data_IF_104142933675
#
_entry.id   IF_104142933675
#
_cell.length_a   1.000
_cell.length_b   1.000
_cell.length_c   1.000
_cell.angle_alpha   90.00
_cell.angle_beta   90.00
_cell.angle_gamma   90.00
#
_symmetry.space_group_name_H-M   'P 1'
#
loop_
_entity.id
_entity.type
_entity.pdbx_description
1 polymer ?
#
# COMPACT_ATOMS: atom_id res chain seq x y z
N UNK A 1 -20.91 -3.21 -19.07
CA UNK A 1 -21.40 -2.50 -18.24
C UNK A 1 -21.29 -2.49 -16.68
N UNK A 2 -20.54 -3.71 -16.40
CA UNK A 2 -20.13 -4.19 -14.92
C UNK A 2 -18.34 -4.03 -14.51
N UNK A 3 -17.70 -4.32 -16.05
CA UNK A 3 -16.43 -3.78 -15.91
C UNK A 3 -16.07 -1.74 -15.67
N UNK A 4 -17.04 -1.31 -16.54
CA UNK A 4 -16.89 0.06 -16.28
C UNK A 4 -17.04 0.33 -14.99
N UNK A 5 -18.18 -0.41 -14.46
CA UNK A 5 -18.73 0.27 -13.09
C UNK A 5 -17.30 -0.24 -12.33
N UNK A 6 -16.29 -1.28 -12.10
CA UNK A 6 -15.77 -1.50 -11.61
C UNK A 6 -14.49 -0.63 -11.79
N UNK A 7 -13.63 -0.05 -12.95
CA UNK A 7 -12.96 0.43 -13.61
C UNK A 7 -13.39 1.55 -12.91
N UNK A 8 -14.33 2.67 -12.64
CA UNK A 8 -14.71 3.94 -11.77
C UNK A 8 -14.66 3.71 -10.11
N UNK A 9 -14.65 2.51 -9.77
CA UNK A 9 -15.07 2.29 -8.05
C UNK A 9 -12.64 2.21 -7.85
N UNK A 10 -12.14 1.19 -8.82
CA UNK A 10 -10.75 1.07 -8.98
C UNK A 10 -10.07 2.44 -8.99
N UNK A 11 -10.51 3.16 -9.83
CA UNK A 11 -10.56 4.81 -9.77
C UNK A 11 -10.56 5.78 -8.56
N UNK A 12 -11.88 5.75 -7.90
CA UNK A 12 -12.27 6.23 -7.00
C UNK A 12 -11.16 5.74 -5.62
N UNK A 13 -11.30 4.37 -5.59
CA UNK A 13 -9.75 4.23 -4.31
C UNK A 13 -9.19 4.45 -4.61
N UNK A 14 -8.37 4.15 -5.68
CA UNK A 14 -6.83 5.38 -6.37
C UNK A 14 -6.84 6.32 -5.85
N UNK A 15 -8.01 7.12 -6.09
CA UNK A 15 -8.04 8.73 -5.81
C UNK A 15 -7.81 8.60 -4.55
N UNK A 16 -8.56 8.18 -3.39
CA UNK A 16 -8.76 8.60 -2.00
C UNK A 16 -7.25 7.78 -1.08
N UNK A 17 -6.83 6.63 -1.72
CA UNK A 17 -5.30 6.43 -1.70
C UNK A 17 -4.73 7.33 -1.38
N UNK A 18 -4.35 7.67 -2.87
CA UNK A 18 -3.30 8.02 -3.26
C UNK A 18 -2.62 9.66 -2.66
N UNK A 19 -4.25 10.02 -2.07
CA UNK A 19 -4.59 11.67 -0.80
C UNK A 19 -3.09 11.23 -0.32
N UNK A 20 -2.84 9.95 0.54
CA UNK A 20 -1.96 9.66 1.43
C UNK A 20 -1.03 8.83 1.51
N UNK A 21 -0.64 9.45 0.01
CA UNK A 21 0.82 8.30 -0.27
C UNK A 21 0.53 7.21 -0.61
N UNK A 22 -0.61 6.36 -0.18
CA UNK A 22 -1.12 4.80 -0.85
C UNK A 22 -1.47 4.88 -2.13
N UNK A 23 -1.51 3.46 -2.60
CA UNK A 23 -1.96 2.90 -4.08
C UNK A 23 -3.63 2.41 -4.29
N UNK A 24 -3.57 1.85 -2.88
CA UNK A 24 -5.05 1.26 -2.97
C UNK A 24 -5.14 -0.03 -2.94
N UNK A 25 -4.11 -1.03 -2.37
CA UNK A 25 -4.34 -2.43 -2.77
C UNK A 25 -5.12 -3.36 -1.89
N UNK A 26 -5.07 -2.71 -0.66
CA UNK A 26 -6.32 -3.58 0.01
C UNK A 26 -7.38 -3.43 -0.23
N UNK A 27 -8.25 -1.71 -0.91
CA UNK A 27 -9.03 -1.73 -1.11
C UNK A 27 -9.63 -2.69 -2.35
N UNK A 28 -8.78 -2.28 -3.17
CA UNK A 28 -8.64 -3.26 -4.75
C UNK A 28 -9.13 -4.42 -4.45
N UNK A 29 -8.01 -5.27 -3.09
CA UNK A 29 -8.79 -6.76 -3.05
C UNK A 29 -10.10 -6.93 -2.35
N UNK A 30 -10.28 -5.77 -1.19
CA UNK A 30 -11.51 -5.83 -0.85
C UNK A 30 -12.70 -5.76 -2.27
N UNK A 31 -12.95 -4.80 -2.65
CA UNK A 31 -13.47 -4.61 -4.25
C UNK A 31 -13.48 -6.23 -5.15
N UNK A 32 -12.56 -6.92 -5.31
CA UNK A 32 -12.64 -8.12 -5.82
C UNK A 32 -12.97 -8.83 -5.20
N UNK A 33 -12.79 -9.30 -3.84
CA UNK A 33 -13.22 -9.79 -3.25
C UNK A 33 -14.94 -10.08 -3.12
N UNK A 34 -15.66 -8.70 -2.53
CA UNK A 34 -16.67 -8.71 -3.29
C UNK A 34 -17.50 -8.63 -4.40
N UNK A 35 -16.70 -8.72 -5.48
CA UNK A 35 -17.03 -9.06 -6.58
C UNK A 35 -16.89 -10.58 -7.22
N UNK A 36 -16.38 -11.08 -6.18
CA UNK A 36 -16.36 -12.46 -6.37
C UNK A 36 -15.41 -13.02 -7.65
N UNK A 37 -14.09 -12.37 -7.37
CA UNK A 37 -13.18 -12.26 -8.48
C UNK A 37 -12.39 -13.97 -7.84
N UNK A 38 -11.91 -14.51 -8.61
CA UNK A 38 -10.85 -15.45 -8.75
C UNK A 38 -10.15 -15.34 -8.26
N UNK A 39 -9.75 -16.00 -6.91
CA UNK A 39 -8.56 -15.69 -5.42
C UNK A 39 -7.07 -15.60 -6.39
N UNK A 40 -7.18 -16.54 -7.30
CA UNK A 40 -6.02 -16.88 -8.31
C UNK A 40 -5.49 -15.67 -9.22
N UNK A 41 -6.26 -14.63 -9.54
CA UNK A 41 -6.32 -12.93 -9.81
C UNK A 41 -6.50 -11.87 -9.31
N UNK A 42 -6.62 -12.39 -7.83
CA UNK A 42 -6.97 -11.07 -7.08
C UNK A 42 -5.39 -10.04 -6.68
N UNK A 43 -4.95 -11.27 -6.60
CA UNK A 43 -3.40 -10.33 -5.82
C UNK A 43 -2.51 -10.03 -7.17
N UNK A 44 -2.27 -10.80 -8.70
CA UNK A 44 -1.17 -10.04 -9.09
C UNK A 44 -2.39 -8.78 -9.88
N UNK A 45 -3.71 -8.60 -10.24
CA UNK A 45 -4.03 -7.82 -10.30
C UNK A 45 -3.90 -6.40 -9.31
N UNK A 46 -4.29 -7.17 -8.24
CA UNK A 46 -4.18 -5.65 -7.12
C UNK A 46 -2.27 -5.33 -7.16
N UNK A 47 -1.61 -5.95 -7.18
CA UNK A 47 -0.33 -5.82 -7.32
C UNK A 47 0.04 -5.07 -8.47
N UNK A 48 -0.35 -5.14 -9.96
CA UNK A 48 -0.43 -4.23 -10.96
C UNK A 48 -0.92 -3.36 -11.04
N UNK A 49 -2.09 -2.91 -10.20
CA UNK A 49 -3.05 -1.51 -10.42
C UNK A 49 -2.24 -0.63 -9.45
N UNK A 50 -1.46 -1.40 -8.00
CA UNK A 50 -0.47 -1.10 -7.25
C UNK A 50 0.97 -0.27 -8.26
N UNK A 51 1.60 -0.78 -8.59
CA UNK A 51 2.56 -0.53 -9.96
C UNK A 51 2.21 0.77 -10.35
N UNK A 52 1.13 0.69 -11.18
CA UNK A 52 0.50 1.79 -12.01
C UNK A 52 0.41 3.14 -11.17
N UNK A 53 -0.44 3.06 -9.95
CA UNK A 53 -0.68 3.86 -9.32
C UNK A 53 0.92 4.74 -8.38
N UNK A 54 1.31 3.82 -7.77
CA UNK A 54 2.83 4.22 -7.24
C UNK A 54 3.48 4.91 -8.08
N UNK A 55 3.36 4.26 -9.58
CA UNK A 55 4.63 4.75 -10.10
C UNK A 55 4.64 6.12 -10.70
N UNK A 56 3.14 6.82 -10.46
CA UNK A 56 3.17 8.19 -10.27
C UNK A 56 3.28 8.68 -9.30
N UNK A 57 2.58 8.24 -8.67
CA UNK A 57 2.62 8.93 -7.04
C UNK A 57 4.12 9.11 -6.61
N UNK A 58 5.11 8.33 -7.30
CA UNK A 58 6.73 7.99 -6.69
C UNK A 58 7.30 9.18 -7.49
N UNK A 59 7.05 9.05 -8.94
CA UNK A 59 7.40 9.90 -9.58
C UNK A 59 7.08 11.51 -9.94
N UNK A 60 5.80 11.77 -9.14
CA UNK A 60 5.74 13.11 -8.65
C UNK A 60 6.46 13.83 -7.12
N UNK A 61 6.24 12.88 -6.00
CA UNK A 61 7.04 13.18 -4.78
C UNK A 61 8.96 13.14 -5.55
N UNK A 62 9.04 12.45 -6.01
CA UNK A 62 10.57 12.43 -6.66
C UNK A 62 11.08 13.90 -7.34
N UNK A 63 10.38 14.09 -8.26
CA UNK A 63 10.09 15.34 -9.03
C UNK A 63 10.21 16.56 -7.89
N UNK A 64 9.53 16.65 -6.67
CA UNK A 64 9.34 17.46 -6.13
C UNK A 64 10.34 17.01 -5.30
N UNK A 65 11.59 16.54 -4.83
CA UNK A 65 12.76 15.99 -4.05
C UNK A 65 12.02 15.71 -2.81
N UNK A 66 10.86 15.28 -2.23
CA UNK A 66 10.25 15.20 -0.62
C UNK A 66 10.55 13.26 -1.03
N UNK A 67 11.13 12.72 -1.60
CA UNK A 67 11.33 11.15 -1.11
C UNK A 67 13.31 11.49 -0.80
N UNK A 68 13.02 10.86 0.88
CA UNK A 68 14.34 10.98 1.85
C UNK A 68 15.35 9.21 1.25
N UNK A 69 15.61 8.95 -0.32
CA UNK A 69 16.49 8.19 -0.60
C UNK A 69 17.44 7.60 0.51
N UNK A 70 18.09 8.13 1.38
CA UNK A 70 19.07 7.86 2.67
C UNK A 70 17.84 6.56 3.55
N UNK A 71 17.00 7.34 4.06
CA UNK A 71 16.27 6.80 4.92
C UNK A 71 15.00 5.66 4.03
N UNK A 72 14.73 5.93 2.59
CA UNK A 72 14.39 4.63 1.89
C UNK A 72 15.17 3.36 2.07
N UNK A 73 15.93 3.33 1.66
CA UNK A 73 17.34 2.55 0.91
C UNK A 73 17.46 1.54 1.93
N UNK A 74 17.79 1.36 3.22
CA UNK A 74 17.90 0.20 4.08
C UNK A 74 16.19 -0.30 4.16
N UNK A 75 15.22 0.38 4.30
CA UNK A 75 13.91 -0.46 4.09
C UNK A 75 13.64 -1.70 2.85
N UNK A 76 13.85 -0.46 1.55
CA UNK A 76 13.87 -1.47 0.55
C UNK A 76 14.88 -2.77 0.14
N UNK A 77 16.03 -2.09 0.34
CA UNK A 77 17.12 -3.68 0.18
C UNK A 77 16.30 -4.89 1.38
N UNK A 78 16.15 -4.74 2.48
CA UNK A 78 15.24 -5.34 3.26
C UNK A 78 13.93 -6.28 2.82
N UNK A 79 13.41 -5.24 2.28
CA UNK A 79 11.94 -5.77 1.83
C UNK A 79 12.10 -6.39 1.00
N UNK A 80 12.44 -6.33 -0.39
CA UNK A 80 12.46 -6.98 -1.79
C UNK A 80 12.63 -8.39 -2.19
N UNK A 81 13.66 -8.86 -1.24
CA UNK A 81 14.51 -10.45 -1.12
C UNK A 81 12.98 -11.13 -0.09
N UNK A 82 12.20 -10.38 0.81
CA UNK A 82 11.27 -10.88 1.43
C UNK A 82 9.86 -11.30 0.70
N UNK A 83 10.04 -9.83 -0.06
CA UNK A 83 8.60 -9.61 -0.71
C UNK A 83 8.56 -10.57 -1.62
N UNK A 84 9.53 -10.99 -2.14
CA UNK A 84 9.61 -11.81 -3.54
C UNK A 84 9.35 -13.82 -2.55
N UNK A 85 9.90 -13.86 -1.36
CA UNK A 85 9.86 -15.11 -1.09
C UNK A 85 8.22 -15.17 -0.29
N UNK A 86 7.62 -14.03 0.16
CA UNK A 86 6.19 -14.00 0.53
C UNK A 86 5.36 -14.10 -0.93
N UNK A 87 5.67 -13.39 -2.03
CA UNK A 87 5.18 -13.48 -3.31
C UNK A 87 5.22 -14.92 -4.09
N UNK A 88 5.98 -15.98 -3.96
CA UNK A 88 5.67 -17.44 -4.02
C UNK A 88 4.55 -18.31 -2.84
N UNK A 89 4.34 -17.84 -1.89
CA UNK A 89 3.46 -18.83 -0.67
C UNK A 89 2.29 -18.22 -1.43
N UNK A 90 1.22 -18.75 -1.94
CA UNK A 90 0.10 -19.07 -1.75
C UNK A 90 -0.71 -19.74 -0.60
N UNK A 91 -1.55 -19.06 -0.22
CA UNK A 91 -2.19 -18.77 1.23
C UNK A 91 -3.75 -19.02 0.51
N UNK A 92 -4.65 -19.59 1.43
CA UNK A 92 -6.25 -20.30 1.02
C UNK A 92 -6.96 -18.93 1.42
N UNK A 93 -8.03 -18.60 0.94
CA UNK A 93 -8.64 -17.72 0.90
C UNK A 93 -9.15 -17.19 2.20
N UNK A 94 -9.80 -18.36 3.01
CA UNK A 94 -9.50 -17.59 4.32
C UNK A 94 -8.87 -17.64 5.44
N UNK A 95 -7.23 -18.28 5.33
CA UNK A 95 -6.35 -17.88 5.40
C UNK A 95 -5.60 -16.21 5.37
N UNK A 96 -5.54 -16.10 3.80
CA UNK A 96 -5.16 -14.84 3.19
C UNK A 96 -6.62 -13.59 3.84
N UNK A 97 -7.73 -13.84 4.08
CA UNK A 97 -8.64 -12.51 4.69
C UNK A 97 -8.37 -12.63 6.00
N UNK A 98 -7.89 -13.37 6.75
CA UNK A 98 -7.55 -13.72 8.39
C UNK A 98 -6.16 -12.72 8.64
N UNK A 99 -5.30 -13.44 7.83
CA UNK A 99 -3.99 -12.52 7.83
C UNK A 99 -3.93 -10.87 8.00
N UNK A 100 -4.66 -10.88 6.43
CA UNK A 100 -4.16 -9.46 6.12
C UNK A 100 -5.00 -8.37 6.75
N UNK A 101 -6.73 -9.06 7.51
CA UNK A 101 -7.54 -8.22 8.12
C UNK A 101 -7.10 -7.82 9.78
N UNK A 102 -6.62 -8.88 9.99
CA UNK A 102 -5.89 -8.33 11.60
C UNK A 102 -4.68 -7.89 11.35
N UNK A 103 -3.55 -7.81 10.43
CA UNK A 103 -2.29 -6.85 10.30
C UNK A 103 -3.10 -5.08 9.50
N UNK A 104 -4.14 -5.62 9.23
CA UNK A 104 -4.59 -3.75 8.54
C UNK A 104 -5.49 -3.65 9.99
N UNK A 105 -6.33 -3.80 10.96
CA UNK A 105 -6.44 -3.54 12.25
C UNK A 105 -5.41 -3.41 13.30
N UNK A 106 -4.91 -3.92 13.34
CA UNK A 106 -3.22 -3.69 13.95
C UNK A 106 -2.39 -2.49 13.60
N UNK A 107 -2.45 -2.17 12.18
CA UNK A 107 -2.36 -0.76 11.95
C UNK A 107 -2.61 0.37 12.03
N UNK A 108 -4.01 -0.20 11.88
CA UNK A 108 -5.01 0.71 12.17
C UNK A 108 -5.02 1.47 13.81
N UNK A 109 -5.19 0.64 14.57
CA UNK A 109 -4.93 0.29 16.22
C UNK A 109 -3.85 1.30 16.46
N UNK A 110 -2.42 1.35 16.02
CA UNK A 110 -1.22 1.98 16.23
C UNK A 110 -1.48 2.94 15.60
N UNK A 111 -2.09 3.44 14.86
CA UNK A 111 -2.30 4.97 14.05
C UNK A 111 -3.35 5.77 14.94
N UNK A 112 -4.22 5.14 15.18
CA UNK A 112 -5.56 5.45 16.43
C UNK A 112 -4.81 5.47 17.51
N UNK A 113 -3.87 4.91 17.96
CA UNK A 113 -3.72 4.99 19.84
C UNK A 113 -2.14 5.69 19.70
N UNK A 114 -1.57 5.77 18.97
CA UNK A 114 -0.21 7.06 19.09
C UNK A 114 -0.38 8.49 18.01
N UNK A 115 -0.53 9.23 19.43
CA UNK A 115 -0.72 10.62 19.03
C UNK A 115 0.73 10.84 18.26
N UNK A 116 0.80 11.32 16.67
CA UNK A 116 1.69 12.25 16.62
C UNK A 116 1.80 13.38 17.05
N UNK A 117 2.76 13.89 17.80
CA UNK A 117 3.05 15.42 18.26
C UNK A 117 3.86 16.23 16.95
N UNK A 118 2.27 16.95 16.61
CA UNK A 118 3.04 17.92 15.99
C UNK A 118 4.21 18.57 16.48
N UNK A 119 5.47 18.82 15.62
CA UNK A 119 6.73 19.48 15.99
C UNK A 119 7.76 18.93 16.30
N UNK A 120 7.69 17.33 16.98
CA UNK A 120 8.68 16.89 17.46
C UNK A 120 9.61 16.52 16.33
N UNK A 121 10.96 16.62 16.50
CA UNK A 121 11.86 16.16 15.02
C UNK A 121 11.84 14.38 14.90
N UNK A 122 12.17 14.55 13.45
CA UNK A 122 11.79 13.13 13.12
C UNK A 122 13.25 11.99 13.81
N UNK A 123 13.11 11.12 14.62
CA UNK A 123 14.05 10.67 15.19
C UNK A 123 14.88 9.78 14.24
N UNK A 124 16.33 9.50 14.44
CA UNK A 124 17.14 8.96 13.50
C UNK A 124 16.67 7.70 13.26
N UNK A 125 16.67 7.25 11.98
CA UNK A 125 15.90 5.42 11.79
C UNK A 125 17.31 4.98 12.25
N UNK A 126 17.29 3.84 13.24
CA UNK A 126 18.35 2.84 13.06
C UNK A 126 18.69 1.74 12.16
N UNK A 127 19.89 1.81 11.17
CA UNK A 127 19.30 0.71 10.48
C UNK A 127 19.43 -0.73 10.81
N UNK A 128 19.37 -1.14 11.90
CA UNK A 128 18.81 -2.85 12.32
C UNK A 128 17.36 -2.15 12.19
N UNK A 129 16.81 -1.50 13.02
CA UNK A 129 15.42 -1.24 12.76
C UNK A 129 14.74 -1.27 11.19
N UNK A 130 15.38 -0.32 10.66
CA UNK A 130 15.18 -0.24 9.22
C UNK A 130 15.14 -1.43 8.58
N UNK A 131 16.21 -2.32 8.51
CA UNK A 131 16.19 -3.60 8.01
C UNK A 131 15.06 -4.42 8.66
N UNK A 132 14.72 -4.87 9.35
CA UNK A 132 14.04 -5.44 10.17
C UNK A 132 12.51 -5.23 9.83
N UNK A 133 12.31 -3.70 10.00
CA UNK A 133 10.69 -3.34 9.75
C UNK A 133 10.45 -3.55 7.85
N UNK A 134 11.50 -3.27 7.25
CA UNK A 134 11.78 -3.59 6.13
C UNK A 134 11.20 -4.84 5.30
N UNK A 135 12.22 -5.88 6.21
CA UNK A 135 12.02 -7.48 5.80
C UNK A 135 10.55 -7.98 6.11
N UNK A 136 10.00 -7.22 7.71
CA UNK A 136 9.29 -8.15 7.80
C UNK A 136 7.77 -7.54 6.79
N UNK A 137 7.80 -5.93 6.47
CA UNK A 137 6.63 -5.53 5.52
C UNK A 137 6.48 -6.27 4.99
N UNK A 138 8.06 -6.06 3.56
CA UNK A 138 8.27 -6.55 2.50
C UNK A 138 7.66 -7.89 2.62
N UNK A 139 8.00 -9.21 3.38
CA UNK A 139 7.37 -10.45 3.41
C UNK A 139 6.10 -10.17 3.27
N UNK A 140 5.18 -9.46 4.03
CA UNK A 140 3.52 -9.51 4.60
C UNK A 140 3.31 -8.72 3.40
N UNK A 141 3.99 -8.03 2.40
CA UNK A 141 3.65 -7.22 1.33
C UNK A 141 3.36 -8.28 0.05
N UNK A 142 4.20 -9.25 0.00
CA UNK A 142 4.47 -10.14 -0.89
C UNK A 142 3.57 -10.96 -0.73
N UNK A 143 3.01 -11.72 0.36
CA UNK A 143 2.54 -12.86 0.89
C UNK A 143 0.90 -11.86 0.49
N UNK A 144 0.19 -10.82 0.77
CA UNK A 144 -0.71 -10.40 0.72
C UNK A 144 -1.45 -9.86 -0.49
N UNK A 145 -0.16 -9.30 -1.10
CA UNK A 145 -0.46 -8.27 -2.48
C UNK A 145 -0.80 -6.82 -2.27
N UNK A 146 -0.59 -6.71 -0.83
CA UNK A 146 -1.05 -5.05 -0.42
C UNK A 146 -0.32 -4.24 -0.93
N UNK A 147 1.06 -4.42 -1.49
CA UNK A 147 2.47 -3.27 -1.57
C UNK A 147 3.27 -2.79 -0.65
N UNK A 148 2.89 -3.03 0.74
CA UNK A 148 3.50 -3.43 1.99
C UNK A 148 3.54 -1.54 3.06
N UNK A 149 2.84 -0.51 1.83
CA UNK A 149 2.95 1.23 2.36
C UNK A 149 2.04 1.28 3.17
N UNK A 150 1.06 0.12 3.40
CA UNK A 150 -0.14 0.33 4.06
C UNK A 150 0.21 0.03 5.33
N UNK A 151 1.05 -0.96 5.85
CA UNK A 151 1.71 -1.02 6.52
C UNK A 151 2.96 -0.82 7.26
N UNK A 152 3.74 -0.12 5.93
CA UNK A 152 5.29 0.63 6.73
C UNK A 152 4.78 2.25 7.34
N UNK A 153 3.38 2.70 6.86
CA UNK A 153 3.14 3.94 6.91
C UNK A 153 2.48 4.27 8.64
N UNK A 154 1.87 3.17 8.71
CA UNK A 154 2.00 3.22 10.48
C UNK A 154 3.18 3.24 11.82
N UNK A 155 3.83 2.29 10.93
CA UNK A 155 5.24 2.09 11.95
C UNK A 155 5.96 3.28 11.65
N UNK A 156 6.38 3.72 10.87
CA UNK A 156 6.89 5.20 10.48
C UNK A 156 6.52 6.26 11.67
N UNK A 157 5.44 6.35 11.24
CA UNK A 157 4.60 7.73 12.24
C UNK A 157 4.75 6.95 13.61
N UNK A 158 4.50 5.65 14.03
CA UNK A 158 4.73 5.72 15.39
C UNK A 158 5.78 5.29 16.14
N UNK A 159 6.77 5.12 15.37
CA UNK A 159 8.12 5.31 15.98
C UNK A 159 8.99 6.54 15.50
N UNK A 160 8.02 7.76 15.20
CA UNK A 160 9.25 8.91 14.86
C UNK A 160 10.06 9.04 14.34
N UNK A 161 10.12 7.98 13.46
CA UNK A 161 11.08 7.98 11.88
C UNK A 161 10.64 8.73 10.80
N UNK A 162 9.27 9.02 10.42
CA UNK A 162 8.80 10.02 9.84
C UNK A 162 7.52 11.03 9.89
N UNK A 163 7.47 11.86 9.47
CA UNK A 163 5.94 12.69 9.64
C UNK A 163 5.06 12.03 8.54
N UNK A 164 3.88 12.49 8.97
CA UNK A 164 2.69 11.79 8.09
C UNK A 164 2.74 12.07 6.21
N UNK A 165 3.31 13.35 6.47
CA UNK A 165 3.81 13.64 4.63
C UNK A 165 4.99 13.14 4.13
N UNK A 166 5.83 13.28 5.01
CA UNK A 166 7.00 12.22 4.63
C UNK A 166 6.91 10.56 4.53
N UNK A 167 5.91 10.12 5.43
CA UNK A 167 5.75 8.93 5.29
C UNK A 167 4.95 8.58 4.01
N UNK A 168 4.17 9.56 3.19
CA UNK A 168 2.88 9.17 2.27
C UNK A 168 4.56 9.53 1.41
N UNK A 169 5.51 10.15 1.60
CA UNK A 169 6.10 10.38 0.25
C UNK A 169 7.14 8.69 0.18
N UNK A 170 7.86 8.09 0.91
CA UNK A 170 8.09 7.18 1.09
C UNK A 170 7.52 6.13 0.70
N UNK A 171 6.21 5.63 1.44
CA UNK A 171 5.38 4.60 0.61
C UNK A 171 5.15 4.07 -0.10
N UNK A 172 4.96 5.65 -1.50
CA UNK A 172 4.85 5.31 -2.75
C UNK A 172 5.95 4.67 -3.63
N UNK A 173 7.17 4.66 -3.84
CA UNK A 173 8.40 3.92 -3.81
C UNK A 173 8.59 2.71 -3.32
N UNK A 174 8.13 2.74 -2.32
CA UNK A 174 7.92 1.50 -0.87
C UNK A 174 7.21 0.42 -2.15
N UNK A 175 5.92 0.86 -1.63
CA UNK A 175 5.26 0.01 -2.65
C UNK A 175 4.75 -0.50 -4.03
N UNK A 176 5.69 0.50 -4.86
CA UNK A 176 6.12 0.25 -6.16
C UNK A 176 7.22 -0.56 -6.38
N UNK A 177 7.92 -0.42 -5.22
CA UNK A 177 9.51 -1.80 -5.34
C UNK A 177 8.64 -3.18 -5.20
N UNK A 178 8.17 -3.23 -3.73
CA UNK A 178 7.67 -4.43 -3.09
C UNK A 178 6.11 -5.01 -4.32
N UNK A 179 5.72 -4.26 -4.88
CA UNK A 179 4.77 -4.56 -5.96
C UNK A 179 4.99 -5.41 -6.98
N UNK A 180 6.28 -4.78 -7.78
CA UNK A 180 6.73 -5.27 -8.71
C UNK A 180 7.79 -6.79 -8.37
N UNK A 181 8.30 -6.89 -7.43
CA UNK A 181 8.83 -7.85 -6.74
C UNK A 181 7.52 -8.87 -6.31
N UNK A 182 6.54 -8.90 -5.62
CA UNK A 182 5.74 -9.68 -5.18
C UNK A 182 4.74 -10.37 -6.71
N UNK A 183 4.43 -9.13 -7.62
CA UNK A 183 3.99 -9.66 -9.29
C UNK A 183 4.94 -10.39 -9.36
N UNK A 184 5.98 -10.27 -9.38
CA UNK A 184 7.09 -11.68 -10.28
C UNK A 184 7.12 -12.58 -9.32
N UNK A 185 6.78 -13.16 -7.83
CA UNK A 185 6.88 -13.88 -7.20
C UNK A 185 5.28 -14.53 -7.59
N UNK A 186 4.35 -13.87 -7.48
CA UNK A 186 3.04 -13.94 -8.04
C UNK A 186 2.90 -15.03 -8.82
N UNK A 187 3.22 -14.09 -10.38
CA UNK A 187 3.47 -15.20 -11.34
C UNK A 187 4.18 -16.22 -11.81
N UNK A 188 5.50 -16.35 -11.12
CA UNK A 188 5.91 -17.50 -10.72
C UNK A 188 5.31 -18.35 -9.82
N UNK A 189 4.79 -18.52 -8.95
CA UNK A 189 3.32 -19.15 -8.79
C UNK A 189 2.38 -19.65 -9.36
N UNK A 190 2.43 -19.02 -10.75
CA UNK A 190 1.01 -19.80 -11.59
C UNK A 190 -0.10 -18.45 -11.41
N UNK A 191 -0.04 -17.63 -10.54
CA UNK A 191 -1.09 -16.54 -10.27
C UNK A 191 -0.86 -15.64 -11.80
N UNK A 192 -2.04 -14.93 -12.52
CA UNK A 192 -2.09 -14.21 -13.27
C UNK A 192 -3.21 -12.94 -12.95
N UNK A 193 -2.67 -12.17 -13.21
CA UNK A 193 -4.15 -10.52 -13.00
C UNK A 193 -5.26 -11.04 -13.99
N UNK A 194 -6.03 -10.72 -14.35
CA UNK A 194 -7.63 -10.59 -15.05
C UNK A 194 -7.09 -10.22 -16.19
N UNK A 195 -8.12 -10.29 -16.75
CA UNK A 195 -7.86 -9.99 -18.60
C UNK A 195 -8.46 -8.80 -18.65
N UNK A 196 -9.37 -8.13 -17.73
CA UNK A 196 -9.97 -6.69 -18.05
C UNK A 196 -8.84 -5.66 -17.12
N UNK A 197 -7.48 -6.29 -16.56
CA UNK A 197 -6.70 -5.17 -15.32
C UNK A 197 -5.83 -3.74 -16.27
N UNK A 198 -6.24 -4.05 -17.80
CA UNK A 198 -5.77 -2.41 -18.45
C UNK A 198 -6.84 -1.52 -18.48
N UNK A 199 -8.31 -1.74 -18.35
CA UNK A 199 -9.19 -0.99 -18.15
C UNK A 199 -9.19 -0.54 -16.81
N UNK A 200 -8.56 -1.14 -15.64
CA UNK A 200 -8.69 -1.07 -14.15
C UNK A 200 -7.58 -0.57 -13.45
N UNK A 201 -6.71 -0.59 -14.59
CA UNK A 201 -5.01 0.20 -14.61
C UNK A 201 -5.17 1.62 -14.80
N UNK A 202 -5.54 2.07 -16.02
CA UNK A 202 -5.85 3.31 -16.47
C UNK A 202 -6.74 4.54 -15.91
N UNK A 203 -7.87 3.16 -14.76
CA UNK A 203 -8.94 3.76 -14.14
C UNK A 203 -7.86 4.54 -12.61
N UNK A 204 -7.12 3.22 -12.12
CA UNK A 204 -6.27 3.49 -11.18
C UNK A 204 -5.52 4.62 -11.25
N UNK A 205 -4.68 4.80 -12.19
CA UNK A 205 -3.63 5.73 -12.70
C UNK A 205 -4.53 7.32 -12.97
N UNK A 206 -5.62 7.41 -13.25
CA UNK A 206 -6.34 8.71 -13.90
C UNK A 206 -6.45 9.38 -11.72
N UNK A 207 -7.23 8.20 -11.17
CA UNK A 207 -7.53 8.44 -9.81
C UNK A 207 -6.01 8.97 -8.99
N UNK A 208 -5.29 7.88 -9.43
CA UNK A 208 -3.74 8.45 -8.62
C UNK A 208 -2.91 9.97 -8.94
N UNK A 209 -3.13 10.27 -9.90
CA UNK A 209 -2.93 11.38 -10.64
C UNK A 209 -3.98 12.19 -9.96
N UNK A 210 -4.73 12.51 -10.12
CA UNK A 210 -5.62 13.75 -8.97
C UNK A 210 -5.20 13.50 -7.69
N UNK A 211 -5.46 12.23 -6.78
CA UNK A 211 -5.40 12.38 -5.27
C UNK A 211 -4.24 12.63 -5.15
N UNK A 212 -3.26 12.46 -5.62
CA UNK A 212 -1.43 12.13 -5.18
C UNK A 212 -1.28 13.84 -5.11
N UNK A 213 -1.78 14.85 -6.02
CA UNK A 213 -2.22 16.36 -6.00
C UNK A 213 -2.66 16.90 -4.90
N UNK A 214 -3.93 16.54 -5.12
CA UNK A 214 -4.78 16.66 -4.04
C UNK A 214 -4.25 16.60 -2.38
N UNK A 215 -3.72 15.20 -2.29
CA UNK A 215 -2.81 15.12 -0.96
C UNK A 215 -1.54 15.99 -0.63
N UNK A 216 -0.98 16.21 -1.93
CA UNK A 216 0.16 17.35 -1.85
C UNK A 216 -0.80 18.72 -1.55
N UNK A 217 -1.61 19.64 -2.00
CA UNK A 217 -1.63 20.74 -1.89
C UNK A 217 -2.49 21.02 -0.71
N UNK A 218 -2.93 20.19 -0.43
CA UNK A 218 -4.67 20.37 0.58
C UNK A 218 -4.46 19.85 1.36
N UNK A 219 -4.03 18.73 2.00
CA UNK A 219 -4.27 18.11 2.79
C UNK A 219 -3.39 18.39 4.02
N UNK A 220 -3.52 18.69 5.47
CA UNK A 220 -2.45 18.48 6.69
C UNK A 220 -2.08 17.08 7.40
N UNK A 221 -1.22 17.12 7.87
CA UNK A 221 -0.27 16.39 8.36
C UNK A 221 -1.59 15.31 9.31
N UNK A 222 -1.78 16.45 10.06
CA UNK A 222 -3.17 15.58 10.55
C UNK A 222 -4.23 15.21 10.28
N UNK A 223 -5.27 15.51 8.50
CA UNK A 223 -6.16 14.85 8.04
C UNK A 223 -5.78 13.48 7.68
N UNK A 224 -4.08 13.67 6.85
CA UNK A 224 -3.55 12.86 6.36
C UNK A 224 -3.38 11.60 7.18
N UNK A 225 -2.99 11.64 8.66
CA UNK A 225 -3.03 10.31 9.46
C UNK A 225 -4.77 10.29 9.25
N UNK A 226 -5.69 10.84 9.63
CA UNK A 226 -7.16 10.93 10.14
C UNK A 226 -7.36 9.64 8.59
N UNK A 227 -7.00 10.35 7.87
CA UNK A 227 -7.61 9.54 6.42
C UNK A 227 -7.14 8.23 6.33
N UNK A 228 -6.00 7.92 6.45
CA UNK A 228 -5.26 6.64 6.58
C UNK A 228 -5.37 5.42 7.94
N UNK A 229 -5.94 6.16 8.90
CA UNK A 229 -6.77 5.48 9.64
C UNK A 229 -8.06 4.75 9.31
N UNK A 230 -9.18 6.08 9.37
CA UNK A 230 -9.99 5.34 8.54
C UNK A 230 -9.97 4.57 7.50
N UNK A 231 -9.19 4.48 6.39
CA UNK A 231 -8.73 3.56 5.05
C UNK A 231 -8.49 2.24 5.89
N UNK A 232 -7.44 2.19 6.79
CA UNK A 232 -7.21 0.96 7.08
C UNK A 232 -8.08 0.31 8.01
N UNK A 233 -8.50 0.82 9.06
CA UNK A 233 -9.50 0.26 9.52
C UNK A 233 -11.16 -0.25 9.23
N UNK A 234 -11.27 0.42 8.18
CA UNK A 234 -12.73 0.11 6.94
C UNK A 234 -12.06 -1.04 6.24
N UNK A 235 -10.97 -1.36 5.67
CA UNK A 235 -10.62 -2.36 5.30
C UNK A 235 -10.13 -3.80 5.79
N UNK A 236 -9.35 -3.69 7.14
CA UNK A 236 -9.43 -4.23 7.81
C UNK A 236 -10.64 -4.91 8.49
N UNK A 237 -11.32 -4.29 8.68
CA UNK A 237 -13.20 -5.03 9.30
C UNK A 237 -13.51 -5.44 8.12
N UNK A 238 -13.68 -4.90 6.90
CA UNK A 238 -13.94 -5.42 5.74
C UNK A 238 -13.58 -6.88 5.32
N UNK A 239 -12.37 -7.19 5.36
CA UNK A 239 -11.64 -8.31 5.21
C UNK A 239 -12.05 -9.37 6.17
N UNK A 240 -12.26 -9.06 7.11
CA UNK A 240 -12.44 -9.85 8.42
C UNK A 240 -13.56 -10.33 8.67
N UNK A 241 -14.91 -9.57 8.54
CA UNK A 241 -16.39 -10.37 8.71
C UNK A 241 -17.35 -10.10 7.30
N UNK A 242 -16.39 -9.92 6.16
CA UNK A 242 -16.98 -9.68 4.95
C UNK A 242 -15.93 -10.81 3.93
#
# INVERSE_FOLDING_TARGET
>A
MADIMFALLFGAVSLLYATVGQAGGTAFLALMAFASFPSNEMRPTALLLNIVAASYSTWLFNRGSLVDWAKLMPLLLASLPTALVGGFIVLDERLYKTVTGLVLLLAAAILALRRARDGEPDRPTPLWGATSIGAAVGFVSGLTGVGGGVFLAPLLIALHWASPKQTAALSAPFILANSVVGLAGAMYAGQTPTADTWLFALAALAGAMIGTIVGLRWLSQTMTRYMLGAILGAAGIQLLFF
#
